data_IF_837309004046
#
_entry.id   IF_837309004046
#
_cell.length_a   1.000
_cell.length_b   1.000
_cell.length_c   1.000
_cell.angle_alpha   90.00
_cell.angle_beta   90.00
_cell.angle_gamma   90.00
#
_symmetry.space_group_name_H-M   'P 1'
#
loop_
_entity.id
_entity.type
_entity.pdbx_description
1 polymer ?
#
# COMPACT_ATOMS: atom_id res chain seq x y z
N UNK A 1 -75.59 -26.70 -55.19
CA UNK A 1 -75.10 -26.25 -53.74
C UNK A 1 -73.57 -26.77 -53.30
N UNK A 2 -73.03 -25.48 -52.90
CA UNK A 2 -72.68 -25.02 -51.72
C UNK A 2 -72.37 -25.90 -50.41
N UNK A 3 -70.64 -25.89 -50.52
CA UNK A 3 -70.03 -25.98 -48.67
C UNK A 3 -68.42 -25.87 -49.37
N UNK A 4 -68.40 -25.04 -48.77
CA UNK A 4 -67.05 -24.68 -48.19
C UNK A 4 -67.31 -24.91 -46.49
N UNK A 5 -66.11 -24.99 -45.85
CA UNK A 5 -64.65 -25.38 -45.58
C UNK A 5 -64.72 -26.03 -44.12
N UNK A 6 -63.56 -26.60 -43.26
CA UNK A 6 -63.26 -27.16 -42.08
C UNK A 6 -61.85 -26.52 -42.09
N UNK A 7 -61.33 -25.14 -41.78
CA UNK A 7 -60.15 -25.19 -41.24
C UNK A 7 -60.28 -25.30 -39.67
N UNK A 8 -59.54 -26.32 -39.29
CA UNK A 8 -59.09 -26.94 -38.26
C UNK A 8 -57.96 -25.66 -37.24
N UNK A 9 -58.45 -24.76 -36.76
CA UNK A 9 -57.46 -23.99 -36.34
C UNK A 9 -57.03 -24.45 -34.57
N UNK A 10 -55.92 -25.12 -34.34
CA UNK A 10 -55.80 -25.82 -33.65
C UNK A 10 -55.32 -24.59 -32.50
N UNK A 11 -55.92 -23.96 -31.86
CA UNK A 11 -55.94 -23.21 -30.73
C UNK A 11 -55.05 -23.47 -29.65
N UNK A 12 -53.85 -22.76 -29.32
CA UNK A 12 -53.28 -23.53 -28.28
C UNK A 12 -53.57 -22.63 -27.21
N UNK A 13 -54.19 -23.14 -25.72
CA UNK A 13 -54.14 -22.87 -24.72
C UNK A 13 -53.15 -22.08 -24.51
N UNK A 14 -53.23 -20.50 -23.65
CA UNK A 14 -52.12 -20.04 -23.41
C UNK A 14 -52.25 -20.12 -21.68
N UNK A 15 -50.92 -21.24 -21.67
CA UNK A 15 -50.52 -21.66 -20.46
C UNK A 15 -50.54 -20.24 -19.08
N UNK A 16 -51.21 -19.75 -18.93
CA UNK A 16 -51.50 -18.83 -17.97
C UNK A 16 -50.48 -19.39 -16.81
N UNK A 17 -48.91 -18.64 -16.41
CA UNK A 17 -48.05 -19.07 -15.45
C UNK A 17 -49.18 -18.23 -14.27
N UNK A 18 -48.76 -19.11 -13.33
CA UNK A 18 -48.42 -18.31 -11.82
C UNK A 18 -48.78 -16.91 -11.76
N UNK A 19 -49.75 -15.95 -11.87
CA UNK A 19 -48.95 -14.43 -11.14
C UNK A 19 -48.67 -14.64 -10.30
N UNK A 20 -47.23 -14.38 -9.56
CA UNK A 20 -46.14 -14.59 -8.28
C UNK A 20 -47.02 -13.15 -7.39
N UNK A 21 -47.67 -13.23 -6.78
CA UNK A 21 -48.14 -12.40 -5.92
C UNK A 21 -47.08 -11.37 -4.88
N UNK A 22 -46.93 -10.29 -5.77
CA UNK A 22 -46.09 -9.11 -4.83
C UNK A 22 -46.43 -9.63 -4.07
N UNK A 23 -45.36 -9.63 -2.45
CA UNK A 23 -45.67 -9.05 -1.47
C UNK A 23 -45.40 -7.52 -0.92
N UNK A 24 -45.99 -7.02 -0.49
CA UNK A 24 -45.65 -5.83 -0.25
C UNK A 24 -44.68 -5.89 1.62
N UNK A 25 -43.88 -5.08 1.46
CA UNK A 25 -43.26 -4.47 3.27
C UNK A 25 -43.95 -4.61 3.84
N UNK A 26 -44.09 -4.94 5.16
CA UNK A 26 -44.69 -5.74 6.35
C UNK A 26 -44.47 -3.96 7.46
N UNK A 27 -44.74 -3.87 7.88
CA UNK A 27 -44.30 -2.97 8.85
C UNK A 27 -42.88 -3.58 9.81
N UNK A 28 -43.23 -4.35 10.39
CA UNK A 28 -42.53 -5.44 10.46
C UNK A 28 -40.93 -5.63 10.05
N UNK A 29 -40.97 -5.85 8.91
CA UNK A 29 -39.57 -5.89 8.11
C UNK A 29 -38.78 -4.52 7.97
N UNK A 30 -39.71 -3.43 7.90
CA UNK A 30 -39.07 -2.34 7.59
C UNK A 30 -38.03 -2.24 9.10
N UNK A 31 -39.16 -2.10 10.40
CA UNK A 31 -38.55 -2.01 12.03
C UNK A 31 -36.97 -2.74 11.96
N UNK A 32 -37.36 -4.07 11.44
CA UNK A 32 -36.79 -5.38 11.78
C UNK A 32 -35.32 -4.47 10.59
N UNK A 33 -35.06 -3.69 9.48
CA UNK A 33 -34.23 -3.07 8.91
C UNK A 33 -34.18 -2.18 9.58
N UNK A 34 -34.25 -1.17 9.98
CA UNK A 34 -33.82 0.41 10.98
C UNK A 34 -33.03 -0.15 11.91
N UNK A 35 -33.57 -0.75 12.85
CA UNK A 35 -32.52 -1.52 13.55
C UNK A 35 -31.48 -2.36 13.03
N UNK A 36 -31.43 -3.16 12.61
CA UNK A 36 -30.30 -3.39 11.65
C UNK A 36 -29.58 -2.93 11.68
N UNK A 37 -29.83 -1.60 10.87
CA UNK A 37 -29.03 -0.21 10.00
C UNK A 37 -28.31 0.50 11.34
N UNK A 38 -29.56 0.66 12.36
CA UNK A 38 -28.76 0.94 13.41
C UNK A 38 -27.53 0.78 14.06
N UNK A 39 -27.53 -0.58 14.12
CA UNK A 39 -26.39 -1.46 14.62
C UNK A 39 -25.38 -1.46 13.39
N UNK A 40 -25.56 -1.65 12.16
CA UNK A 40 -24.28 -1.71 10.95
C UNK A 40 -23.80 -0.68 10.86
N UNK A 41 -23.97 0.53 10.78
CA UNK A 41 -24.01 2.30 10.18
C UNK A 41 -22.13 2.21 11.28
N UNK A 42 -22.63 2.32 12.56
CA UNK A 42 -21.59 2.67 13.38
C UNK A 42 -20.48 1.75 13.20
N UNK A 43 -20.18 0.52 12.93
CA UNK A 43 -19.52 -0.62 12.58
C UNK A 43 -18.73 0.18 11.45
N UNK A 44 -19.72 0.26 10.40
CA UNK A 44 -19.10 -0.11 9.00
C UNK A 44 -18.57 1.51 8.90
N UNK A 45 -18.78 2.38 9.64
CA UNK A 45 -17.97 4.28 9.69
C UNK A 45 -16.41 3.75 10.42
N UNK A 46 -16.27 3.26 11.35
CA UNK A 46 -15.56 3.19 12.09
C UNK A 46 -14.45 1.72 11.11
N UNK A 47 -15.03 0.84 10.92
CA UNK A 47 -13.84 0.25 9.62
C UNK A 47 -13.82 1.24 8.22
N UNK A 48 -14.25 2.28 7.53
CA UNK A 48 -14.19 2.84 6.64
C UNK A 48 -13.15 3.84 7.51
N UNK A 49 -13.07 4.88 8.70
CA UNK A 49 -12.25 5.88 9.15
C UNK A 49 -10.71 4.89 9.57
N UNK A 50 -10.67 3.38 9.86
CA UNK A 50 -9.61 2.96 9.74
C UNK A 50 -9.01 2.56 8.39
N UNK A 51 -9.87 2.17 7.85
CA UNK A 51 -8.98 2.08 6.50
C UNK A 51 -8.93 3.36 5.54
N UNK A 52 -9.28 4.35 5.85
CA UNK A 52 -8.77 5.61 5.08
C UNK A 52 -7.53 5.97 5.91
N UNK A 53 -7.24 6.24 7.26
CA UNK A 53 -6.35 6.76 7.65
C UNK A 53 -5.19 5.38 7.55
N UNK A 54 -5.38 4.26 7.40
CA UNK A 54 -4.27 3.39 7.36
C UNK A 54 -3.75 3.59 5.48
N UNK A 55 -4.60 4.23 4.14
CA UNK A 55 -4.58 4.08 3.26
C UNK A 55 -3.99 5.47 3.08
N UNK A 56 -4.05 6.59 3.63
CA UNK A 56 -3.15 7.68 3.87
C UNK A 56 -1.42 7.70 4.08
N UNK A 57 -1.54 7.36 5.20
CA UNK A 57 -0.28 6.32 6.19
C UNK A 57 0.62 5.77 5.17
N UNK A 58 -0.21 4.64 4.21
CA UNK A 58 0.50 3.84 3.22
C UNK A 58 0.89 4.67 1.82
N UNK A 59 0.24 5.73 1.66
CA UNK A 59 0.61 6.60 0.57
C UNK A 59 2.10 7.45 0.95
N UNK A 60 1.78 8.18 1.93
CA UNK A 60 3.11 8.82 2.88
C UNK A 60 4.33 7.58 2.88
N UNK A 61 3.77 6.63 3.29
CA UNK A 61 5.37 5.63 3.82
C UNK A 61 5.97 5.48 2.39
N UNK A 62 5.29 4.83 1.42
CA UNK A 62 5.54 4.82 -0.12
C UNK A 62 6.55 5.79 -0.20
N UNK A 63 5.73 7.29 -0.11
CA UNK A 63 6.52 8.56 -0.57
C UNK A 63 8.02 8.57 0.48
N UNK A 64 7.95 8.59 1.64
CA UNK A 64 9.18 8.45 1.77
C UNK A 64 9.95 7.24 2.29
N UNK A 65 9.55 5.96 1.31
CA UNK A 65 10.41 5.28 1.26
C UNK A 65 11.26 4.85 -0.06
N UNK A 66 10.45 5.93 -1.11
CA UNK A 66 11.06 6.47 -3.01
C UNK A 66 12.37 7.54 -2.37
N UNK A 67 12.06 8.74 -1.35
CA UNK A 67 13.07 9.57 -0.89
C UNK A 67 14.06 8.66 -0.47
N UNK A 68 14.23 7.90 0.76
CA UNK A 68 14.82 7.21 1.70
C UNK A 68 15.58 6.03 0.67
N UNK A 69 15.18 5.19 -0.92
CA UNK A 69 15.70 4.63 -1.58
C UNK A 69 16.56 5.64 -2.53
N UNK A 70 16.43 6.69 -3.30
CA UNK A 70 16.89 7.86 -3.93
C UNK A 70 18.05 8.39 -2.89
N UNK A 71 17.52 8.47 -1.74
CA UNK A 71 19.02 9.26 -0.72
C UNK A 71 19.99 8.09 -0.84
N UNK A 72 19.61 6.84 -0.53
CA UNK A 72 20.72 5.32 -0.16
C UNK A 72 21.45 5.99 -1.82
N UNK A 73 20.61 5.32 -2.80
CA UNK A 73 21.79 5.42 -4.06
C UNK A 73 22.56 6.47 -4.40
N UNK A 74 22.44 7.60 -3.88
CA UNK A 74 23.19 9.16 -3.97
C UNK A 74 24.41 8.92 -2.68
N UNK A 75 23.72 8.31 -1.79
CA UNK A 75 24.95 8.32 -0.70
C UNK A 75 26.13 7.32 -1.05
N UNK A 76 25.33 5.94 -1.51
CA UNK A 76 25.89 4.71 -2.36
C UNK A 76 27.41 5.33 -3.35
N UNK A 77 26.64 6.27 -3.70
CA UNK A 77 27.66 6.51 -5.01
C UNK A 77 28.84 7.54 -4.28
N UNK A 78 28.62 8.31 -3.30
CA UNK A 78 29.52 9.39 -2.64
C UNK A 78 30.13 8.34 -1.24
N UNK A 79 29.77 7.17 -1.05
CA UNK A 79 29.94 6.72 0.25
C UNK A 79 31.64 6.44 0.58
N UNK A 80 32.70 6.55 -0.08
CA UNK A 80 33.95 6.26 -0.31
C UNK A 80 34.38 8.46 0.54
N UNK A 81 33.72 9.08 0.41
CA UNK A 81 34.33 10.09 0.94
C UNK A 81 32.81 11.09 1.84
N UNK A 82 31.83 9.75 2.24
CA UNK A 82 30.75 10.26 3.41
C UNK A 82 31.24 10.30 4.55
N UNK A 83 31.33 10.79 5.37
CA UNK A 83 31.16 10.60 7.17
C UNK A 83 30.34 9.45 7.57
N UNK A 84 30.41 8.74 8.81
CA UNK A 84 29.91 7.48 9.45
C UNK A 84 28.50 8.46 9.74
N UNK A 85 27.94 9.34 9.68
CA UNK A 85 26.68 10.05 10.09
C UNK A 85 26.53 11.18 8.95
N UNK A 86 25.07 11.48 8.76
CA UNK A 86 24.82 12.21 7.98
C UNK A 86 23.83 12.87 8.04
N UNK A 87 22.91 14.00 7.75
CA UNK A 87 21.49 14.17 7.97
C UNK A 87 21.11 15.73 7.04
N UNK A 88 20.24 16.03 6.71
CA UNK A 88 19.56 16.72 5.60
C UNK A 88 17.90 16.70 5.66
N UNK A 89 17.74 17.58 4.58
CA UNK A 89 16.10 17.39 3.84
C UNK A 89 16.18 17.68 2.84
N UNK A 90 15.61 16.30 1.93
CA UNK A 90 15.31 16.20 0.76
C UNK A 90 13.81 16.44 0.36
N UNK A 91 13.56 17.25 -0.70
CA UNK A 91 12.19 17.63 -1.16
C UNK A 91 11.67 16.38 -2.43
N UNK A 92 10.63 15.82 -2.36
CA UNK A 92 9.50 15.13 -2.97
C UNK A 92 7.89 16.31 -3.20
N UNK A 93 8.62 16.72 -4.53
CA UNK A 93 7.42 17.45 -4.59
C UNK A 93 7.55 19.03 -3.80
N UNK A 94 6.00 19.09 -3.26
CA UNK A 94 5.97 20.18 -2.88
C UNK A 94 6.11 20.21 -0.87
N UNK A 95 6.74 18.92 -0.55
CA UNK A 95 7.20 18.34 0.74
C UNK A 95 8.64 17.96 0.95
N UNK A 96 9.09 18.46 1.89
CA UNK A 96 10.21 18.50 2.27
C UNK A 96 10.65 17.60 3.72
N UNK A 97 11.31 16.17 3.43
CA UNK A 97 11.47 14.91 4.13
C UNK A 97 13.00 15.24 4.95
N UNK A 98 13.07 15.60 6.35
CA UNK A 98 14.28 15.58 6.89
C UNK A 98 14.23 14.02 6.86
N UNK A 99 15.88 13.77 6.97
CA UNK A 99 16.41 12.22 7.02
C UNK A 99 17.44 12.52 7.56
N UNK A 100 18.27 10.85 8.32
CA UNK A 100 19.01 10.75 8.51
C UNK A 100 20.40 9.48 8.25
N UNK A 101 21.49 9.29 7.82
CA UNK A 101 21.84 8.92 7.79
C UNK A 101 23.13 8.21 8.55
N UNK A 102 22.99 6.52 9.04
CA UNK A 102 24.32 6.25 9.60
C UNK A 102 25.07 4.81 9.10
N UNK A 103 26.27 5.13 9.11
CA UNK A 103 27.38 3.87 8.60
C UNK A 103 27.85 3.76 9.39
N UNK A 104 27.73 2.01 10.41
CA UNK A 104 28.08 1.50 10.80
C UNK A 104 29.17 0.36 10.36
N UNK A 105 29.77 -0.38 11.26
CA UNK A 105 30.44 -1.91 10.76
C UNK A 105 30.07 -2.71 11.09
N UNK A 106 29.20 -4.19 10.12
CA UNK A 106 29.06 -5.05 9.76
C UNK A 106 29.75 -6.09 10.83
N UNK A 107 29.05 -6.27 11.91
CA UNK A 107 29.55 -7.47 12.81
C UNK A 107 30.58 -8.76 11.95
N UNK A 108 30.01 -9.27 10.89
CA UNK A 108 30.39 -10.89 10.64
C UNK A 108 31.36 -10.93 9.44
N UNK A 109 31.66 -9.52 8.49
CA UNK A 109 32.85 -9.09 7.72
C UNK A 109 33.07 -8.07 7.72
N UNK A 110 34.37 -8.12 6.86
CA UNK A 110 34.64 -6.58 6.43
C UNK A 110 34.13 -5.54 5.68
N UNK A 111 32.55 -5.47 6.12
CA UNK A 111 31.88 -4.84 5.34
C UNK A 111 31.14 -3.57 6.83
N UNK A 112 30.47 -2.40 6.08
CA UNK A 112 29.42 -1.56 6.43
C UNK A 112 28.19 -1.51 6.05
N UNK A 113 27.34 -1.46 7.28
CA UNK A 113 26.14 -1.21 6.81
C UNK A 113 25.69 0.24 6.95
N UNK A 114 25.20 1.25 5.78
CA UNK A 114 24.68 1.95 5.44
C UNK A 114 23.32 2.21 5.98
N UNK A 115 22.65 2.83 6.67
CA UNK A 115 21.23 3.41 6.77
C UNK A 115 20.52 4.51 6.91
N UNK A 116 19.57 4.60 5.88
CA UNK A 116 19.07 5.78 5.97
C UNK A 116 18.04 5.84 6.65
N UNK A 117 17.04 6.72 7.32
CA UNK A 117 15.91 7.18 8.17
C UNK A 117 15.35 8.45 7.49
N UNK A 118 14.51 8.42 7.13
CA UNK A 118 13.38 8.74 6.84
C UNK A 118 12.25 9.79 7.63
N UNK A 119 11.82 10.87 7.92
CA UNK A 119 10.95 10.58 9.45
C UNK A 119 10.05 12.23 8.39
N UNK A 120 8.19 11.72 9.04
CA UNK A 120 7.49 12.64 8.65
C UNK A 120 6.31 12.52 9.81
N UNK A 121 5.70 13.57 9.45
CA UNK A 121 4.56 13.64 10.34
C UNK A 121 2.98 13.42 9.64
N UNK A 122 1.95 12.71 10.67
CA UNK A 122 0.86 13.30 10.18
C UNK A 122 -0.07 12.98 11.13
N UNK A 123 -1.09 14.07 10.92
CA UNK A 123 -2.22 13.92 12.14
C UNK A 123 -1.46 14.29 13.88
N UNK A 124 0.16 14.76 13.57
CA UNK A 124 0.51 14.92 15.01
C UNK A 124 1.67 14.29 15.37
N UNK A 125 0.99 12.65 14.46
CA UNK A 125 2.28 11.37 14.47
C UNK A 125 3.33 11.47 14.11
N UNK A 126 4.25 11.16 14.46
CA UNK A 126 5.61 11.16 14.16
C UNK A 126 5.42 9.73 13.24
N UNK A 127 6.34 9.40 11.94
CA UNK A 127 6.56 8.12 11.65
C UNK A 127 7.85 8.21 10.75
N UNK A 128 8.84 6.84 11.15
CA UNK A 128 9.92 6.91 10.26
C UNK A 128 9.96 6.05 9.19
N UNK A 129 10.57 5.62 8.05
CA UNK A 129 10.70 4.61 7.20
C UNK A 129 12.55 4.46 7.14
N UNK A 130 12.87 3.62 7.37
CA UNK A 130 14.30 3.59 6.93
C UNK A 130 14.42 2.53 5.72
N UNK A 131 15.83 2.13 4.89
CA UNK A 131 16.17 1.67 3.75
C UNK A 131 17.85 1.54 4.23
N UNK A 132 18.25 0.28 4.19
CA UNK A 132 19.53 -0.36 4.64
C UNK A 132 20.18 -0.66 3.36
N UNK A 133 21.43 -0.83 3.19
CA UNK A 133 22.48 -1.35 2.44
C UNK A 133 24.11 -1.77 2.90
N UNK A 134 24.35 -3.17 2.22
CA UNK A 134 25.56 -2.98 3.17
C UNK A 134 26.79 -2.69 1.83
N UNK A 135 27.87 -2.09 2.04
CA UNK A 135 29.43 -1.77 1.53
C UNK A 135 30.59 -2.51 2.09
N UNK A 136 31.43 -2.28 1.01
CA UNK A 136 32.81 -2.93 1.37
C UNK A 136 33.57 -1.74 2.82
N UNK A 137 34.08 -2.05 3.64
CA UNK A 137 34.45 -1.77 4.68
C UNK A 137 35.76 -1.06 3.55
N UNK A 138 35.41 0.38 3.91
CA UNK A 138 36.94 1.72 3.57
C UNK A 138 38.15 1.53 4.45
N UNK A 139 38.69 0.34 4.07
CA UNK A 139 39.79 0.27 4.87
C UNK A 139 40.90 -1.45 4.27
N UNK A 140 40.40 -2.17 3.43
CA UNK A 140 41.18 -2.86 2.87
C UNK A 140 41.75 -2.65 1.76
N UNK A 141 43.19 -1.92 1.99
CA UNK A 141 43.99 -2.02 0.92
C UNK A 141 44.62 -3.76 0.57
N UNK A 142 44.07 -3.77 0.30
CA UNK A 142 44.68 -5.75 -0.39
C UNK A 142 45.63 -5.47 -0.63
N UNK A 143 47.20 -5.14 0.30
CA UNK A 143 48.30 -5.26 0.04
C UNK A 143 48.41 -6.81 -0.81
N UNK A 144 48.44 -6.65 -2.02
CA UNK A 144 48.88 -8.07 -2.58
C UNK A 144 50.87 -7.55 -2.63
N UNK A 145 50.74 -8.60 -1.37
CA UNK A 145 52.81 -8.98 -1.22
C UNK A 145 52.76 -9.30 -2.71
N UNK A 146 53.27 -8.19 -3.59
CA UNK A 146 53.94 -9.15 -4.76
C UNK A 146 55.63 -9.71 -4.06
N UNK A 147 55.70 -10.68 -4.21
CA UNK A 147 57.35 -11.73 -3.95
C UNK A 147 57.66 -11.33 -5.25
N UNK A 148 58.39 -10.49 -6.07
CA UNK A 148 59.41 -10.28 -6.54
C UNK A 148 60.72 -10.35 -5.69
N UNK A 149 61.84 -11.63 -5.96
CA UNK A 149 62.91 -11.27 -6.25
C UNK A 149 63.48 -13.03 -6.22
N UNK A 150 63.96 -13.31 -7.26
CA UNK A 150 65.76 -14.35 -7.92
C UNK A 150 65.11 -15.53 -7.88
#
# INVERSE_FOLDING_TARGET
MRSAPSRSGTEFPGRGGPRRRSRGFTLVEILAALLMMAIIIPVAMEGMSIASRAGILGQRKAAAMRVAERLLNELVVEAGTQQATASGNLADGDVSYPWTMRTENWSEDALQQMTVTVTFTLQGQNYDVSASTLLPASGTVETATATASL
#
